data_IF_742854304659
#
_entry.id   IF_742854304659
#
_cell.length_a   1.000
_cell.length_b   1.000
_cell.length_c   1.000
_cell.angle_alpha   90.00
_cell.angle_beta   90.00
_cell.angle_gamma   90.00
#
_symmetry.space_group_name_H-M   'P 1'
#
loop_
_entity.id
_entity.type
_entity.pdbx_description
1 polymer ?
#
# COMPACT_ATOMS: atom_id res chain seq x y z
N UNK A 1 -0.37 13.16 -7.78
CA UNK A 1 0.12 12.00 -7.78
C UNK A 1 0.83 11.52 -8.25
N UNK A 2 0.61 11.78 -10.03
CA UNK A 2 1.89 11.30 -11.04
C UNK A 2 2.98 12.85 -10.68
N UNK A 3 2.35 14.00 -10.65
CA UNK A 3 3.43 15.18 -9.94
C UNK A 3 4.56 15.12 -9.09
N UNK A 4 3.86 14.27 -8.13
CA UNK A 4 4.63 13.89 -6.90
C UNK A 4 5.67 13.02 -7.12
N UNK A 5 5.00 11.66 -7.37
CA UNK A 5 5.99 10.98 -8.38
C UNK A 5 6.94 11.19 -9.19
N UNK A 6 6.81 11.95 -9.89
CA UNK A 6 7.93 13.26 -10.96
C UNK A 6 8.81 13.92 -9.76
N UNK A 7 8.28 14.78 -9.07
CA UNK A 7 9.07 15.61 -8.07
C UNK A 7 9.64 14.28 -7.26
N UNK A 8 9.63 13.33 -6.98
CA UNK A 8 11.38 12.42 -6.31
C UNK A 8 11.83 11.66 -7.80
N UNK A 9 11.39 11.16 -8.81
CA UNK A 9 11.78 10.61 -9.94
C UNK A 9 13.42 11.61 -9.91
N UNK A 10 12.72 13.11 -10.48
CA UNK A 10 13.84 14.62 -10.46
C UNK A 10 15.14 14.43 -9.70
N UNK A 11 14.47 14.74 -8.02
CA UNK A 11 15.24 14.64 -7.47
C UNK A 11 16.24 13.38 -7.03
N UNK A 12 15.85 11.77 -7.22
CA UNK A 12 16.93 11.04 -7.32
C UNK A 12 18.30 10.79 -7.58
N UNK A 13 19.39 10.94 -6.80
CA UNK A 13 20.44 10.29 -7.27
C UNK A 13 20.35 9.37 -8.44
N UNK A 14 21.64 9.13 -9.14
CA UNK A 14 21.78 8.24 -9.92
C UNK A 14 22.05 6.93 -9.51
N UNK A 15 21.83 5.89 -10.05
CA UNK A 15 22.04 4.30 -9.28
C UNK A 15 21.22 3.95 -8.29
N UNK A 16 20.30 4.84 -7.57
CA UNK A 16 19.33 4.61 -6.38
C UNK A 16 18.15 3.97 -6.98
N UNK A 17 17.52 3.41 -6.80
CA UNK A 17 16.77 2.48 -6.59
C UNK A 17 15.34 3.14 -5.51
N UNK A 18 13.92 2.84 -6.35
CA UNK A 18 12.96 3.32 -5.33
C UNK A 18 11.62 2.12 -5.35
N UNK A 19 11.29 2.21 -4.30
CA UNK A 19 9.78 1.27 -3.84
C UNK A 19 8.51 1.64 -4.03
N UNK A 20 7.52 1.69 -4.86
CA UNK A 20 6.20 2.63 -4.86
C UNK A 20 5.61 1.50 -4.05
N UNK A 21 5.33 1.71 -2.78
CA UNK A 21 4.18 1.31 -2.30
C UNK A 21 2.77 1.93 -2.48
N UNK A 22 1.80 0.85 -3.22
CA UNK A 22 0.13 1.35 -2.78
C UNK A 22 0.34 2.08 -4.36
N UNK A 23 1.27 2.74 -5.42
CA UNK A 23 0.68 3.47 -6.19
C UNK A 23 1.61 2.43 -8.09
N UNK A 24 1.09 2.40 -9.00
CA UNK A 24 0.21 2.97 -9.66
C UNK A 24 -1.82 1.69 -8.87
N UNK A 25 -2.78 2.67 -9.12
CA UNK A 25 -4.06 1.70 -8.47
C UNK A 25 -5.27 2.31 -9.53
N UNK A 26 -4.96 2.90 -10.84
CA UNK A 26 -5.81 2.87 -11.72
C UNK A 26 -5.19 2.85 -12.98
N UNK A 27 -6.10 2.41 -14.25
CA UNK A 27 -5.07 2.60 -15.36
C UNK A 27 -5.02 3.69 -15.66
N UNK A 28 -5.30 4.63 -15.66
CA UNK A 28 -4.91 6.18 -15.77
C UNK A 28 -3.67 6.70 -15.19
N UNK A 29 -3.33 6.51 -13.89
CA UNK A 29 -2.17 6.29 -13.03
C UNK A 29 -0.98 5.20 -13.86
N UNK A 30 -0.96 4.53 -14.32
CA UNK A 30 -0.47 3.17 -15.25
C UNK A 30 0.12 3.39 -16.12
N UNK A 31 -0.92 4.57 -16.91
CA UNK A 31 -0.50 4.67 -18.28
C UNK A 31 0.56 6.14 -17.78
N UNK A 32 0.46 6.93 -17.36
CA UNK A 32 1.31 7.93 -16.56
C UNK A 32 2.89 7.37 -16.00
N UNK A 33 2.69 6.51 -15.26
CA UNK A 33 3.81 5.97 -14.28
C UNK A 33 5.05 5.35 -15.83
N UNK A 34 4.45 4.35 -16.49
CA UNK A 34 4.59 3.74 -17.65
C UNK A 34 5.47 5.04 -19.06
N UNK A 35 4.84 5.70 -19.19
CA UNK A 35 5.26 7.24 -19.69
C UNK A 35 6.90 7.57 -19.00
N UNK A 36 6.72 7.72 -17.41
CA UNK A 36 7.91 7.98 -16.77
C UNK A 36 8.83 7.30 -16.89
N UNK A 37 8.42 6.22 -16.41
CA UNK A 37 9.79 5.11 -16.10
C UNK A 37 10.31 5.47 -17.89
N UNK A 38 9.38 5.07 -18.78
CA UNK A 38 9.98 5.24 -20.43
C UNK A 38 11.57 6.79 -20.14
N UNK A 39 10.43 8.34 -19.77
CA UNK A 39 11.07 9.11 -20.15
C UNK A 39 12.74 8.80 -19.51
N UNK A 40 12.49 8.67 -18.30
CA UNK A 40 14.07 8.89 -17.46
C UNK A 40 14.61 7.05 -17.60
N UNK A 41 14.30 6.33 -18.48
CA UNK A 41 14.90 5.35 -19.04
C UNK A 41 15.58 4.29 -17.96
N UNK A 42 14.02 4.11 -17.26
CA UNK A 42 14.50 3.27 -15.81
C UNK A 42 13.68 1.66 -15.98
N UNK A 43 13.74 0.98 -15.85
CA UNK A 43 13.56 -0.41 -15.63
C UNK A 43 12.68 -0.46 -14.61
N UNK A 44 11.54 -1.28 -14.43
CA UNK A 44 10.70 -1.52 -12.98
C UNK A 44 10.23 -3.01 -13.07
N UNK A 45 9.95 -3.88 -12.27
CA UNK A 45 9.50 -4.81 -11.50
C UNK A 45 8.08 -4.40 -10.68
N UNK A 46 7.15 -5.50 -10.84
CA UNK A 46 6.26 -5.53 -10.11
C UNK A 46 6.07 -6.46 -9.55
N UNK A 47 5.46 -6.23 -8.11
CA UNK A 47 5.81 -7.24 -7.02
C UNK A 47 4.17 -7.62 -6.45
N UNK A 48 3.79 -8.64 -6.89
CA UNK A 48 2.36 -8.79 -6.59
C UNK A 48 1.83 -9.66 -5.35
N UNK A 49 1.57 -9.06 -4.06
CA UNK A 49 1.02 -10.18 -3.17
C UNK A 49 -0.29 -10.27 -2.91
N UNK A 50 -0.32 -11.74 -3.26
CA UNK A 50 -1.67 -12.20 -3.69
C UNK A 50 -1.73 -12.96 -2.53
N UNK A 51 -2.92 -12.63 -1.97
CA UNK A 51 -3.98 -13.14 -0.72
C UNK A 51 -5.34 -13.20 -1.09
N UNK A 52 -5.79 -14.27 -0.37
CA UNK A 52 -6.93 -14.47 -0.28
C UNK A 52 -8.25 -13.35 0.24
N UNK A 53 -9.52 -13.43 0.04
CA UNK A 53 -10.11 -12.04 0.62
C UNK A 53 -10.41 -12.65 2.24
N UNK A 54 -10.40 -13.49 2.78
CA UNK A 54 -10.77 -13.99 3.78
C UNK A 54 -8.80 -13.47 4.72
N UNK A 55 -8.39 -13.81 4.25
CA UNK A 55 -6.94 -13.34 5.05
C UNK A 55 -6.59 -11.58 4.84
N UNK A 56 -6.97 -11.25 3.69
CA UNK A 56 -7.04 -9.82 3.80
C UNK A 56 -8.29 -9.12 4.75
N UNK A 57 -9.51 -9.35 4.93
CA UNK A 57 -10.57 -9.23 5.99
C UNK A 57 -9.45 -9.51 7.22
N UNK A 58 -8.91 -10.90 7.54
CA UNK A 58 -8.44 -10.87 8.58
C UNK A 58 -7.53 -10.32 9.17
N UNK A 59 -6.94 -9.44 8.48
CA UNK A 59 -5.64 -8.78 8.72
C UNK A 59 -5.86 -7.33 8.77
N UNK A 60 -6.74 -6.77 8.26
CA UNK A 60 -7.58 -4.86 8.12
C UNK A 60 -8.30 -5.07 9.33
N UNK A 61 -9.04 -6.05 9.92
CA UNK A 61 -9.77 -6.31 11.59
C UNK A 61 -8.71 -6.20 12.52
N UNK A 62 -7.68 -6.88 12.45
CA UNK A 62 -6.78 -7.32 13.43
C UNK A 62 -5.65 -6.03 13.14
N UNK A 63 -6.22 -5.02 12.64
CA UNK A 63 -4.27 -4.07 12.01
C UNK A 63 -4.68 -2.88 13.00
N UNK A 64 -4.04 -2.27 13.78
CA UNK A 64 -3.25 -1.71 14.56
C UNK A 64 -2.56 -0.37 14.76
N UNK A 65 -2.20 0.51 14.96
CA UNK A 65 -1.54 1.73 14.68
C UNK A 65 -0.98 2.39 15.87
N UNK A 66 0.46 2.29 16.08
CA UNK A 66 0.59 3.13 17.41
C UNK A 66 0.37 4.79 17.05
N UNK A 67 -0.36 5.59 17.91
CA UNK A 67 -0.04 7.11 18.04
C UNK A 67 0.87 7.35 18.13
N UNK A 68 1.67 7.30 19.09
CA UNK A 68 3.03 7.59 19.13
C UNK A 68 4.41 7.52 18.05
N UNK A 69 4.06 6.48 17.74
CA UNK A 69 5.46 6.38 16.51
C UNK A 69 5.09 5.90 15.11
N UNK A 70 3.45 5.64 14.83
CA UNK A 70 3.17 5.14 13.26
C UNK A 70 3.23 4.04 13.37
N UNK A 71 3.77 2.99 14.35
CA UNK A 71 4.08 1.87 13.57
C UNK A 71 2.47 0.85 13.41
N UNK A 72 3.04 -0.24 12.42
CA UNK A 72 2.10 -0.71 12.00
C UNK A 72 2.04 -2.36 12.94
N UNK A 73 0.80 -2.69 13.58
CA UNK A 73 0.66 -3.57 14.80
C UNK A 73 -0.01 -4.69 13.94
N UNK A 74 -0.39 -6.33 13.95
CA UNK A 74 -1.60 -6.94 13.58
C UNK A 74 -1.70 -7.63 14.54
N UNK A 75 -2.35 -7.71 15.93
CA UNK A 75 -2.86 -8.21 16.98
C UNK A 75 -3.31 -10.34 16.95
N UNK A 76 -3.71 -10.04 15.47
CA UNK A 76 -3.82 -11.95 14.51
C UNK A 76 -2.26 -12.65 14.46
N UNK A 77 -1.59 -11.44 14.47
CA UNK A 77 -0.13 -12.57 14.10
C UNK A 77 0.52 -12.71 15.37
N UNK A 78 0.66 -11.20 16.02
CA UNK A 78 1.18 -11.07 17.41
C UNK A 78 0.78 -10.70 18.75
N UNK A 79 0.04 -11.31 19.53
CA UNK A 79 -0.57 -10.70 20.18
C UNK A 79 0.53 -9.52 20.87
N UNK A 80 -0.31 -8.23 21.09
CA UNK A 80 0.48 -6.74 21.05
C UNK A 80 -0.48 -5.86 22.03
N UNK A 81 -0.37 -5.91 23.67
CA UNK A 81 -1.20 -5.04 24.06
C UNK A 81 -0.32 -3.47 24.33
N UNK A 82 1.07 -3.29 23.68
CA UNK A 82 1.28 -2.23 23.42
C UNK A 82 2.05 -2.12 22.11
N UNK A 83 2.73 -1.07 21.62
CA UNK A 83 3.57 -0.92 20.36
C UNK A 83 4.93 -1.89 20.50
N UNK A 84 5.23 -2.86 19.43
CA UNK A 84 6.41 -3.55 19.91
C UNK A 84 7.65 -2.13 19.27
N UNK A 85 7.58 -1.89 18.71
CA UNK A 85 8.36 -0.93 18.37
C UNK A 85 9.16 0.44 19.58
N UNK A 86 8.34 0.87 20.63
CA UNK A 86 8.47 2.36 20.96
C UNK A 86 7.79 1.94 22.70
N UNK A 87 7.00 0.68 22.57
CA UNK A 87 6.36 0.34 24.03
C UNK A 87 4.54 1.42 24.54
N UNK A 88 4.30 1.90 23.91
CA UNK A 88 3.36 3.06 24.31
C UNK A 88 2.43 1.75 23.49
N UNK A 89 1.27 1.94 24.92
CA UNK A 89 -0.11 1.66 24.53
C UNK A 89 -1.15 2.15 23.90
N UNK A 90 -0.75 3.41 23.37
CA UNK A 90 -1.92 4.46 22.80
C UNK A 90 -1.70 3.73 21.66
N UNK A 91 -2.60 2.88 21.39
CA UNK A 91 -2.71 1.90 19.99
C UNK A 91 -4.56 2.11 19.01
N UNK A 92 -4.50 1.81 18.08
CA UNK A 92 -6.04 2.63 17.29
C UNK A 92 -5.97 2.03 16.30
N UNK A 93 -7.04 1.65 15.92
CA UNK A 93 -7.70 1.29 14.70
C UNK A 93 -7.92 1.76 13.37
N UNK A 94 -7.06 1.80 12.43
CA UNK A 94 -7.79 3.19 11.37
C UNK A 94 -9.25 2.90 10.82
N UNK A 95 -9.91 4.59 10.81
CA UNK A 95 -11.73 4.40 10.49
C UNK A 95 -11.58 3.93 9.21
N UNK A 96 -10.67 3.32 8.34
CA UNK A 96 -11.02 2.46 7.50
C UNK A 96 -10.94 0.61 7.28
N UNK A 97 -10.68 0.37 8.75
CA UNK A 97 -10.73 -0.94 9.22
C UNK A 97 -11.69 -1.19 10.21
N UNK A 98 -12.22 0.10 10.71
CA UNK A 98 -13.38 -0.17 11.97
C UNK A 98 -14.10 -1.59 11.71
N UNK A 99 -15.07 -1.46 10.26
CA UNK A 99 -16.22 -2.09 10.21
C UNK A 99 -16.20 -2.97 8.97
N UNK A 100 -16.67 -4.11 8.96
CA UNK A 100 -16.55 -5.00 7.53
C UNK A 100 -17.10 -4.00 6.19
N UNK A 101 -18.11 -3.15 6.08
CA UNK A 101 -18.87 -2.68 5.28
C UNK A 101 -17.46 -1.65 4.88
N UNK A 102 -16.92 -1.14 5.52
CA UNK A 102 -15.67 -0.07 5.18
C UNK A 102 -14.24 -1.01 4.30
N UNK A 103 -13.90 -1.89 4.73
CA UNK A 103 -13.41 -3.19 4.61
C UNK A 103 -13.40 -3.42 3.05
N UNK A 104 -14.47 -3.98 2.79
CA UNK A 104 -15.49 -4.55 1.88
C UNK A 104 -15.27 -4.07 0.40
N UNK A 105 -15.60 -2.29 1.40
CA UNK A 105 -15.41 -1.35 -0.16
C UNK A 105 -14.19 -0.95 -0.34
N UNK A 106 -12.82 -1.27 0.29
CA UNK A 106 -11.89 -1.06 -0.09
C UNK A 106 -11.21 -2.38 -0.68
N UNK A 107 -11.76 -3.41 -0.89
CA UNK A 107 -11.46 -4.70 -1.24
C UNK A 107 -11.94 -4.90 -2.84
N UNK A 108 -13.51 -4.20 -2.61
CA UNK A 108 -14.30 -3.88 -4.10
C UNK A 108 -13.68 -2.50 -4.67
N UNK A 109 -13.14 -1.33 -4.49
CA UNK A 109 -12.59 -1.14 -4.86
C UNK A 109 -11.00 -1.63 -5.45
N UNK A 110 -10.31 -1.87 -4.99
CA UNK A 110 -9.15 -2.95 -5.15
C UNK A 110 -9.22 -3.87 -6.46
N UNK A 111 -10.40 -4.54 -5.95
CA UNK A 111 -10.97 -5.44 -7.49
C UNK A 111 -11.15 -4.32 -8.86
N UNK A 112 -12.16 -3.82 -8.87
CA UNK A 112 -12.40 -2.97 -9.40
C UNK A 112 -11.48 -2.02 -9.95
N UNK A 113 -10.40 -1.37 -9.59
CA UNK A 113 -9.46 -0.74 -9.85
C UNK A 113 -7.99 -1.01 -10.07
N UNK A 114 -7.75 -1.71 -9.33
CA UNK A 114 -6.21 -2.01 -9.35
C UNK A 114 -5.71 -3.05 -9.91
N UNK A 115 -6.97 -4.48 -9.77
CA UNK A 115 -6.77 -5.76 -10.45
C UNK A 115 -6.21 -5.28 -11.61
N UNK A 116 -7.49 -4.60 -12.51
CA UNK A 116 -6.51 -4.35 -14.24
C UNK A 116 -5.45 -4.01 -14.25
N UNK A 117 -5.41 -3.17 -13.18
CA UNK A 117 -3.69 -2.24 -13.78
C UNK A 117 -2.59 -4.10 -13.88
N UNK A 118 -3.43 -4.77 -12.51
CA UNK A 118 -1.80 -6.06 -12.47
C UNK A 118 -2.09 -6.54 -13.41
N UNK A 119 -3.05 -6.90 -14.16
CA UNK A 119 -3.13 -7.37 -15.15
C UNK A 119 -2.82 -6.77 -16.38
N UNK A 120 -2.86 -5.62 -16.87
CA UNK A 120 -1.80 -5.02 -17.79
C UNK A 120 -0.59 -5.14 -17.58
N UNK A 121 -0.16 -5.44 -16.58
CA UNK A 121 1.44 -5.08 -16.03
C UNK A 121 1.99 -6.82 -16.06
N UNK A 122 1.64 -7.84 -15.88
CA UNK A 122 1.88 -9.01 -16.46
C UNK A 122 2.07 -9.54 -17.71
#
# INVERSE_FOLDING_TARGET
>A
MVKVFDLFLFGMEEGKSILVDGFPRQIAQMHGFVERMNEYKRDFVVIVLDINKEEAVKRLTSRRMCKSCGAILNIHLHACDSCTECGSSDLYQRVDDQDLDAINTRIGLFEKETLPVIQHLE
#
